data_IF_402925882551
#
_entry.id   IF_402925882551
#
_cell.length_a   1.000
_cell.length_b   1.000
_cell.length_c   1.000
_cell.angle_alpha   90.00
_cell.angle_beta   90.00
_cell.angle_gamma   90.00
#
_symmetry.space_group_name_H-M   'P 1'
#
loop_
_entity.id
_entity.type
_entity.pdbx_description
1 polymer ?
#
# COMPACT_ATOMS: atom_id res chain seq x y z
N UNK A 1 7.23 17.47 30.68
CA UNK A 1 6.94 16.66 30.82
C UNK A 1 6.23 15.71 29.43
N UNK A 2 4.84 16.59 29.08
CA UNK A 2 4.12 15.75 28.45
C UNK A 2 4.69 15.59 27.35
N UNK A 3 5.59 16.53 26.71
CA UNK A 3 6.52 15.88 25.32
C UNK A 3 7.08 14.90 25.23
N UNK A 4 8.00 15.00 26.65
CA UNK A 4 8.65 13.59 26.40
C UNK A 4 8.91 12.31 27.28
N UNK A 5 7.45 12.62 27.31
CA UNK A 5 6.29 11.03 27.52
C UNK A 5 5.71 10.57 26.38
N UNK A 6 5.23 11.29 25.21
CA UNK A 6 5.04 11.44 23.90
C UNK A 6 5.98 10.99 23.13
N UNK A 7 7.21 11.19 22.96
CA UNK A 7 8.22 10.92 22.21
C UNK A 7 8.64 9.57 22.91
N UNK A 8 8.75 8.92 24.00
CA UNK A 8 8.93 7.75 24.68
C UNK A 8 7.79 6.66 24.34
N UNK A 9 6.65 7.19 24.21
CA UNK A 9 5.64 6.41 24.09
C UNK A 9 5.59 6.26 22.03
N UNK A 10 6.19 7.07 21.35
CA UNK A 10 6.42 6.91 20.05
C UNK A 10 7.38 5.99 19.85
N UNK A 11 8.66 6.34 20.34
CA UNK A 11 10.02 5.23 20.66
C UNK A 11 9.23 3.82 20.57
N UNK A 12 8.68 3.73 21.44
CA UNK A 12 8.59 2.55 21.84
C UNK A 12 7.20 1.66 20.73
N UNK A 13 6.37 2.77 20.14
CA UNK A 13 5.43 2.35 19.30
C UNK A 13 6.33 1.85 17.58
N UNK A 14 7.37 2.94 17.33
CA UNK A 14 7.54 2.21 16.69
C UNK A 14 8.45 1.22 16.66
N UNK A 15 9.03 0.85 17.75
CA UNK A 15 9.98 -0.27 17.80
C UNK A 15 9.05 -1.57 18.44
N UNK A 16 7.74 -1.39 18.39
CA UNK A 16 6.70 -2.59 18.22
C UNK A 16 6.51 -2.84 16.62
N UNK A 17 6.09 -1.59 16.44
CA UNK A 17 5.76 -1.99 14.54
C UNK A 17 7.11 -2.61 13.74
N UNK A 18 8.22 -2.13 14.56
CA UNK A 18 9.37 -2.40 14.02
C UNK A 18 9.51 -4.47 14.05
N UNK A 19 8.93 -4.75 15.41
CA UNK A 19 8.62 -6.25 15.99
C UNK A 19 7.79 -6.65 14.30
N UNK A 20 6.30 -5.96 14.80
CA UNK A 20 5.34 -6.99 14.18
C UNK A 20 5.73 -6.91 12.46
N UNK A 21 6.07 -6.07 11.83
CA UNK A 21 7.02 -6.13 10.39
C UNK A 21 7.82 -7.52 10.46
N UNK A 22 8.66 -7.55 11.48
CA UNK A 22 9.63 -8.74 10.92
C UNK A 22 9.05 -10.13 11.13
N UNK A 23 7.82 -9.98 12.05
CA UNK A 23 7.47 -11.43 12.52
C UNK A 23 6.29 -11.89 11.31
N UNK A 24 5.70 -10.99 11.20
CA UNK A 24 4.31 -11.06 10.08
C UNK A 24 4.59 -10.42 8.36
N UNK A 25 5.70 -9.74 8.21
CA UNK A 25 5.72 -9.42 6.21
C UNK A 25 6.38 -10.73 5.94
N UNK A 26 6.77 -11.88 5.73
CA UNK A 26 7.55 -12.56 5.16
C UNK A 26 7.20 -12.21 3.09
N UNK A 27 6.20 -11.67 2.95
CA UNK A 27 6.16 -11.53 1.28
C UNK A 27 6.80 -10.37 0.61
N UNK A 28 6.47 -9.32 1.70
CA UNK A 28 6.93 -7.66 1.19
C UNK A 28 8.54 -7.38 2.30
N UNK A 29 9.06 -8.29 2.73
CA UNK A 29 9.99 -8.23 3.33
C UNK A 29 11.55 -7.29 2.10
N UNK A 30 11.39 -7.58 1.15
CA UNK A 30 12.11 -6.83 -0.13
C UNK A 30 11.85 -4.91 0.35
N UNK A 31 10.38 -4.90 -0.22
CA UNK A 31 9.77 -3.42 0.06
C UNK A 31 9.61 -3.23 1.15
N UNK A 32 9.45 -4.20 2.41
CA UNK A 32 9.06 -2.93 3.66
C UNK A 32 10.71 -3.17 4.33
N UNK A 33 11.75 -3.14 3.87
CA UNK A 33 13.06 -3.56 4.16
C UNK A 33 13.45 -1.37 4.94
N UNK A 34 13.16 -1.16 3.79
CA UNK A 34 13.74 0.60 4.17
C UNK A 34 12.65 0.85 5.28
N UNK A 35 11.44 0.77 5.11
CA UNK A 35 10.66 1.16 6.25
C UNK A 35 10.75 0.60 7.49
N UNK A 36 11.31 -0.44 7.86
CA UNK A 36 11.41 -1.39 8.87
C UNK A 36 12.92 -0.40 9.37
N UNK A 37 13.91 0.23 8.51
CA UNK A 37 14.86 1.35 8.83
C UNK A 37 14.76 1.88 9.61
N UNK A 38 13.51 2.79 8.85
CA UNK A 38 13.21 4.17 9.25
C UNK A 38 12.70 3.93 10.56
N UNK A 39 11.69 2.95 10.69
CA UNK A 39 10.99 2.86 11.96
C UNK A 39 11.86 2.92 12.93
N UNK A 40 13.18 2.01 12.65
CA UNK A 40 13.70 1.43 13.85
C UNK A 40 14.61 2.30 14.40
N UNK A 41 15.00 2.77 12.81
CA UNK A 41 15.98 4.42 13.79
C UNK A 41 15.09 6.00 14.49
N UNK A 42 13.82 5.73 13.86
CA UNK A 42 13.31 7.17 14.63
C UNK A 42 12.53 6.29 15.56
N UNK A 43 12.77 4.74 15.95
CA UNK A 43 12.04 4.84 17.73
C UNK A 43 12.93 4.51 18.04
N UNK A 44 14.51 4.10 18.01
CA UNK A 44 15.48 4.32 18.72
C UNK A 44 15.52 5.26 19.26
N UNK A 45 16.23 6.41 18.70
CA UNK A 45 16.18 7.55 18.73
C UNK A 45 15.87 8.49 19.63
N UNK A 46 14.26 8.46 19.74
CA UNK A 46 13.24 9.00 20.69
C UNK A 46 12.99 8.25 21.52
N UNK A 47 13.38 6.88 22.01
CA UNK A 47 13.58 5.79 22.96
C UNK A 47 14.47 6.24 23.93
N UNK A 48 15.55 6.37 23.06
CA UNK A 48 17.28 6.72 23.90
C UNK A 48 16.69 7.96 24.26
N UNK A 49 16.54 9.20 23.50
CA UNK A 49 16.44 10.36 23.99
C UNK A 49 15.47 10.88 24.84
N UNK A 50 14.46 10.24 25.32
CA UNK A 50 13.80 9.85 26.64
C UNK A 50 13.83 9.67 27.75
N UNK A 51 14.70 8.49 27.46
CA UNK A 51 14.87 7.98 28.85
C UNK A 51 15.99 8.73 29.51
N UNK A 52 17.11 9.18 28.42
CA UNK A 52 17.81 10.05 29.29
C UNK A 52 17.58 11.43 29.81
N UNK A 53 16.45 12.29 29.04
CA UNK A 53 15.83 13.54 29.38
C UNK A 53 14.78 13.40 30.49
N UNK A 54 14.43 11.70 31.04
CA UNK A 54 13.27 12.07 31.96
C UNK A 54 14.33 11.35 33.19
N UNK A 55 15.97 11.47 32.93
CA UNK A 55 16.95 10.44 34.09
C UNK A 55 16.51 9.37 34.36
N UNK A 56 15.47 7.89 33.31
CA UNK A 56 15.48 6.92 33.85
C UNK A 56 16.39 5.80 33.66
N UNK A 57 17.70 6.36 32.85
CA UNK A 57 18.99 6.12 33.35
C UNK A 57 20.21 6.86 33.10
N UNK A 58 21.50 6.52 33.66
CA UNK A 58 22.83 7.50 33.40
C UNK A 58 23.67 7.15 32.54
N UNK A 59 23.07 7.32 31.28
CA UNK A 59 24.44 6.84 30.47
C UNK A 59 25.57 6.76 30.30
N UNK A 60 26.83 6.27 30.49
CA UNK A 60 27.84 6.36 30.77
C UNK A 60 28.34 7.12 29.25
N UNK A 61 27.71 6.76 28.05
CA UNK A 61 28.46 7.33 27.01
C UNK A 61 27.30 8.84 25.94
N UNK A 62 27.82 9.49 26.05
CA UNK A 62 27.14 10.14 24.84
C UNK A 62 26.50 9.94 23.74
N UNK A 63 25.11 9.50 23.38
CA UNK A 63 25.02 8.88 22.19
C UNK A 63 24.85 10.29 21.28
N UNK A 64 24.86 11.25 21.49
CA UNK A 64 24.94 12.56 20.65
C UNK A 64 25.96 12.13 19.30
N UNK A 65 27.02 12.30 19.37
CA UNK A 65 28.18 12.08 17.93
C UNK A 65 27.22 11.04 17.42
N UNK A 66 26.58 9.97 17.65
CA UNK A 66 26.17 8.83 17.20
C UNK A 66 25.11 9.07 16.62
N UNK A 67 24.32 9.86 16.68
CA UNK A 67 22.78 10.50 16.71
C UNK A 67 23.00 11.24 15.49
N UNK A 68 24.16 12.09 15.43
CA UNK A 68 24.19 13.29 14.32
C UNK A 68 25.12 12.26 13.13
N UNK A 69 25.75 11.12 13.20
CA UNK A 69 26.37 10.36 11.94
C UNK A 69 25.31 9.62 11.37
N UNK A 70 23.74 9.37 11.74
CA UNK A 70 23.12 8.35 11.72
C UNK A 70 22.15 9.25 10.07
N UNK A 71 22.02 10.90 11.00
CA UNK A 71 21.80 11.73 9.90
C UNK A 71 22.03 11.75 8.05
N UNK A 72 23.24 11.14 8.15
CA UNK A 72 23.81 10.93 7.05
C UNK A 72 23.39 10.27 6.05
N UNK A 73 22.99 8.53 6.27
CA UNK A 73 22.32 7.90 5.92
C UNK A 73 20.67 7.35 5.83
N UNK A 74 20.07 8.48 6.79
CA UNK A 74 18.51 8.42 7.09
C UNK A 74 17.88 9.01 5.41
N UNK A 75 18.57 10.10 4.70
CA UNK A 75 17.82 10.78 3.36
C UNK A 75 17.94 9.65 2.65
N UNK A 76 19.01 9.46 2.01
CA UNK A 76 19.33 7.69 1.26
C UNK A 76 18.09 6.81 1.55
N UNK A 77 17.83 6.12 2.79
CA UNK A 77 16.98 5.16 3.29
C UNK A 77 15.65 5.58 2.99
N UNK A 78 14.98 7.24 3.44
CA UNK A 78 13.86 7.99 2.59
C UNK A 78 13.95 7.38 1.20
N UNK A 79 14.53 7.71 0.30
CA UNK A 79 14.95 8.21 -1.13
C UNK A 79 14.36 6.44 -1.57
N UNK A 80 15.38 5.47 -1.34
CA UNK A 80 15.11 3.59 -1.31
C UNK A 80 13.81 3.12 -0.57
N UNK A 81 13.01 3.63 -0.20
CA UNK A 81 12.15 3.55 0.26
C UNK A 81 10.87 4.15 -0.89
N UNK A 82 10.75 5.33 -0.78
CA UNK A 82 10.24 5.72 -1.79
C UNK A 82 10.12 5.37 -3.23
N UNK A 83 11.37 4.89 -3.62
CA UNK A 83 11.58 4.34 -5.10
C UNK A 83 11.06 2.85 -5.20
N UNK A 84 11.42 1.99 -3.86
CA UNK A 84 10.87 0.39 -3.84
C UNK A 84 8.99 0.50 -3.76
N UNK A 85 8.79 1.59 -3.02
CA UNK A 85 7.15 2.04 -3.00
C UNK A 85 6.55 1.83 -4.52
N UNK A 86 7.43 2.43 -5.13
CA UNK A 86 6.96 3.27 -6.30
C UNK A 86 6.85 2.61 -7.53
N UNK A 87 8.04 2.07 -7.52
CA UNK A 87 8.77 1.37 -9.05
C UNK A 87 8.96 0.01 -8.45
N UNK A 88 8.76 -0.91 -7.16
CA UNK A 88 9.18 -1.84 -7.31
C UNK A 88 10.37 -2.09 -6.51
N UNK A 89 10.68 -3.03 -7.01
CA UNK A 89 11.96 -3.84 -6.26
C UNK A 89 13.23 -3.62 -7.05
N UNK A 90 14.45 -2.71 -6.89
CA UNK A 90 15.23 -2.79 -7.83
C UNK A 90 16.20 -4.00 -7.28
N UNK A 91 17.64 -4.05 -8.29
CA UNK A 91 18.98 -5.18 -7.96
C UNK A 91 19.65 -4.02 -6.51
N UNK A 92 19.49 -4.93 -5.54
CA UNK A 92 20.30 -5.18 -3.93
C UNK A 92 21.82 -3.95 -4.36
N UNK A 93 22.83 -4.60 -5.48
CA UNK A 93 23.35 -3.59 -5.84
C UNK A 93 23.59 -2.64 -6.28
N UNK A 94 22.82 -2.27 -7.06
CA UNK A 94 22.75 -0.86 -7.32
C UNK A 94 21.86 0.06 -5.77
N UNK A 95 21.32 -0.61 -5.52
CA UNK A 95 20.59 0.47 -3.84
C UNK A 95 22.16 0.45 -3.27
N UNK A 96 23.00 -0.27 -2.89
CA UNK A 96 24.18 0.02 -2.12
C UNK A 96 24.93 1.14 -2.29
N UNK A 97 24.69 1.77 -3.70
CA UNK A 97 25.46 2.91 -4.42
C UNK A 97 25.43 4.04 -3.88
N UNK A 98 24.06 4.40 -2.81
CA UNK A 98 23.08 5.34 -2.67
C UNK A 98 24.44 5.59 -1.18
N UNK A 99 24.81 4.56 -0.49
CA UNK A 99 25.39 4.79 0.61
C UNK A 99 27.14 5.01 0.65
N UNK A 100 27.75 5.23 -0.35
CA UNK A 100 28.77 5.63 -0.91
C UNK A 100 29.01 7.25 0.09
N UNK A 101 28.31 8.44 -0.20
CA UNK A 101 28.73 9.12 -0.06
C UNK A 101 28.47 9.54 1.60
N UNK A 102 27.08 8.81 2.04
CA UNK A 102 26.59 8.40 3.64
C UNK A 102 28.50 7.97 4.42
N UNK A 103 29.13 6.95 4.01
CA UNK A 103 30.44 6.57 4.80
C UNK A 103 31.63 7.50 4.36
N UNK A 104 31.46 8.00 3.16
CA UNK A 104 32.20 9.31 3.39
C UNK A 104 32.48 10.52 4.13
N UNK A 105 31.30 10.86 4.27
CA UNK A 105 31.00 12.04 5.37
C UNK A 105 31.01 11.24 6.48
N UNK A 106 30.58 9.86 6.90
CA UNK A 106 31.02 9.34 8.42
C UNK A 106 32.66 9.26 8.20
N UNK A 107 33.37 9.11 7.61
CA UNK A 107 35.02 9.00 7.30
C UNK A 107 35.61 10.11 7.71
N UNK A 108 35.10 11.27 7.36
CA UNK A 108 35.39 12.78 7.02
C UNK A 108 35.24 13.43 8.90
N UNK A 109 33.66 13.00 9.08
CA UNK A 109 33.60 13.22 10.56
C UNK A 109 34.35 12.68 11.80
N UNK A 110 35.11 11.50 11.33
CA UNK A 110 35.96 11.06 12.18
C UNK A 110 36.70 11.26 12.21
N UNK A 111 37.87 11.49 10.98
CA UNK A 111 39.35 11.76 11.33
C UNK A 111 39.48 12.74 10.43
N UNK A 112 38.77 13.57 10.12
CA UNK A 112 38.82 15.33 9.79
C UNK A 112 38.10 15.81 10.57
N UNK A 113 39.08 16.99 11.61
CA UNK A 113 38.29 17.25 12.60
C UNK A 113 37.66 19.08 11.85
N UNK A 114 37.95 18.76 10.78
CA UNK A 114 37.33 20.22 9.90
C UNK A 114 36.01 20.19 9.90
N UNK A 115 35.07 20.37 10.99
CA UNK A 115 33.23 20.32 10.62
C UNK A 115 32.98 21.05 9.51
N UNK A 116 33.49 21.89 9.07
CA UNK A 116 32.78 22.97 7.64
C UNK A 116 32.41 21.99 6.67
N UNK A 117 33.15 21.13 6.12
CA UNK A 117 33.22 20.69 5.01
C UNK A 117 31.97 19.60 4.99
N UNK A 118 32.70 18.85 5.44
CA UNK A 118 31.00 17.83 5.29
C UNK A 118 29.46 17.90 5.83
N UNK A 119 29.23 19.36 5.96
CA UNK A 119 27.99 19.88 6.36
C UNK A 119 27.75 20.13 5.08
N UNK A 120 28.40 21.25 4.24
CA UNK A 120 28.07 21.47 2.94
C UNK A 120 27.68 20.20 2.16
N UNK A 121 28.68 19.11 2.32
CA UNK A 121 28.62 18.04 0.89
C UNK A 121 27.18 17.68 1.61
N UNK A 122 26.81 17.55 3.04
CA UNK A 122 25.12 17.00 3.49
C UNK A 122 24.33 17.63 2.97
N UNK A 123 24.25 19.18 3.40
CA UNK A 123 23.52 19.91 2.50
C UNK A 123 23.14 19.98 1.14
N UNK A 124 23.83 20.19 0.18
CA UNK A 124 23.59 19.70 -1.69
C UNK A 124 23.26 18.12 -1.71
N UNK A 125 23.45 17.15 -0.89
CA UNK A 125 23.30 15.44 -0.90
C UNK A 125 21.96 15.39 -0.65
N UNK A 126 21.53 15.96 0.55
CA UNK A 126 20.17 15.85 1.37
C UNK A 126 19.28 16.71 0.47
N UNK A 127 19.30 17.85 -0.39
CA UNK A 127 19.05 18.86 -0.70
C UNK A 127 18.28 17.45 -2.22
N UNK A 128 19.50 17.40 -2.67
CA UNK A 128 19.43 16.38 -4.28
C UNK A 128 18.30 15.03 -4.13
N UNK A 129 19.06 14.51 -2.80
CA UNK A 129 17.86 13.42 -2.77
C UNK A 129 16.15 13.90 -2.65
N UNK A 130 16.21 14.83 -2.02
CA UNK A 130 14.57 15.66 -1.48
C UNK A 130 14.03 15.29 -2.46
N UNK A 131 14.87 16.53 -3.37
CA UNK A 131 14.56 16.38 -4.81
C UNK A 131 13.87 15.45 -5.54
N UNK A 132 15.03 14.19 -5.58
CA UNK A 132 14.21 12.97 -6.45
C UNK A 132 13.28 12.47 -5.72
N UNK A 133 13.12 12.54 -4.18
CA UNK A 133 11.77 11.98 -3.63
C UNK A 133 10.78 12.73 -4.18
N UNK A 134 10.54 13.96 -4.64
CA UNK A 134 9.50 14.93 -4.92
C UNK A 134 9.01 14.55 -6.49
N UNK A 135 10.18 14.28 -6.76
CA UNK A 135 10.26 13.79 -8.60
C UNK A 135 9.30 12.51 -8.43
N UNK A 136 9.26 11.62 -7.43
CA UNK A 136 8.83 10.44 -7.44
C UNK A 136 7.51 10.84 -6.79
N UNK A 137 7.06 11.21 -5.78
CA UNK A 137 6.00 11.57 -5.41
C UNK A 137 5.12 12.15 -6.69
N UNK A 138 5.49 13.52 -7.28
CA UNK A 138 4.61 13.68 -8.20
C UNK A 138 4.42 12.90 -9.55
N UNK A 139 5.35 12.20 -9.43
CA UNK A 139 4.81 10.78 -10.69
C UNK A 139 3.99 9.77 -9.91
N UNK A 140 3.76 9.53 -8.81
CA UNK A 140 2.31 9.11 -8.26
C UNK A 140 1.33 9.91 -7.96
N UNK A 141 0.96 10.84 -7.80
CA UNK A 141 -0.01 11.89 -7.68
C UNK A 141 -0.60 12.19 -9.46
N UNK A 142 0.60 12.26 -9.71
CA UNK A 142 -0.25 12.06 -11.36
C UNK A 142 -0.70 11.17 -11.97
N UNK A 143 -0.65 9.93 -11.67
CA UNK A 143 -0.90 8.87 -11.76
C UNK A 143 -2.04 8.29 -12.25
N UNK A 144 -2.28 8.25 -13.05
CA UNK A 144 -4.01 8.11 -13.75
C UNK A 144 -4.27 6.49 -13.01
N UNK A 145 -5.70 6.04 -12.36
CA UNK A 145 -6.03 5.24 -11.83
C UNK A 145 -6.68 4.32 -13.21
N UNK A 146 -5.93 2.86 -13.59
CA UNK A 146 -6.76 1.99 -14.30
C UNK A 146 -7.96 0.95 -14.17
N UNK A 147 -8.21 1.18 -12.48
CA UNK A 147 -8.96 0.31 -12.32
C UNK A 147 -9.34 0.80 -10.90
N UNK A 148 -11.16 0.19 -11.14
CA UNK A 148 -11.86 0.38 -9.19
C UNK A 148 -11.02 -0.22 -8.29
N UNK A 149 -10.82 -0.97 -8.63
CA UNK A 149 -9.95 -2.10 -7.61
C UNK A 149 -8.46 -1.10 -7.12
N UNK A 150 -7.75 -0.67 -7.53
CA UNK A 150 -6.62 0.27 -7.33
C UNK A 150 -6.94 1.86 -6.31
N UNK A 151 -8.30 2.11 -6.32
CA UNK A 151 -8.83 3.42 -6.16
C UNK A 151 -8.51 3.31 -4.27
N UNK A 152 -9.14 2.33 -3.67
CA UNK A 152 -9.01 2.45 -2.20
C UNK A 152 -7.78 2.52 -1.67
N UNK A 153 -6.65 1.17 -2.41
CA UNK A 153 -5.49 1.39 -1.98
C UNK A 153 -4.58 2.29 -2.38
N UNK A 154 -4.99 3.16 -3.73
CA UNK A 154 -4.31 4.12 -3.88
C UNK A 154 -4.30 5.14 -3.15
N UNK A 155 -5.48 5.54 -2.73
CA UNK A 155 -5.67 6.36 -1.85
C UNK A 155 -4.93 6.58 -0.65
N UNK A 156 -4.85 5.22 0.09
CA UNK A 156 -4.14 5.10 1.28
C UNK A 156 -2.62 5.42 0.61
N UNK A 157 -2.21 4.41 -0.01
CA UNK A 157 -0.57 3.96 -0.54
C UNK A 157 -0.51 6.03 -0.91
N UNK A 158 -1.50 6.59 -1.70
CA UNK A 158 -0.73 8.23 -1.75
C UNK A 158 -0.88 9.05 -0.54
N UNK A 159 -1.58 8.85 0.48
CA UNK A 159 -1.77 9.65 1.66
C UNK A 159 -0.46 8.95 2.81
N UNK A 160 -0.22 7.95 2.93
CA UNK A 160 1.05 7.42 3.22
C UNK A 160 2.12 8.47 2.90
N UNK A 161 2.41 8.01 1.43
CA UNK A 161 3.38 8.93 0.94
C UNK A 161 3.41 9.91 1.20
N UNK A 162 2.73 10.91 0.82
CA UNK A 162 2.47 12.21 1.42
C UNK A 162 2.91 12.72 2.59
N UNK A 163 2.31 11.44 3.60
CA UNK A 163 2.85 11.98 5.14
C UNK A 163 4.19 11.50 5.35
N UNK A 164 4.75 10.38 5.09
CA UNK A 164 5.87 10.21 5.00
C UNK A 164 6.97 11.38 3.98
N UNK A 165 6.57 11.22 3.48
CA UNK A 165 7.23 13.39 2.87
C UNK A 165 6.98 13.98 3.57
N UNK A 166 5.69 14.97 4.12
CA UNK A 166 6.21 15.99 5.01
C UNK A 166 7.18 15.50 6.10
N UNK A 167 7.17 14.07 6.65
CA UNK A 167 8.33 13.63 7.69
C UNK A 167 9.55 13.82 7.00
N UNK A 168 10.07 13.16 5.97
CA UNK A 168 10.78 13.65 5.64
C UNK A 168 11.60 14.57 5.18
N UNK A 169 10.89 15.22 4.77
CA UNK A 169 10.87 17.43 4.35
C UNK A 169 11.47 17.86 5.83
N UNK A 170 10.31 17.67 7.20
CA UNK A 170 11.02 17.91 8.67
C UNK A 170 12.11 17.41 8.79
N UNK A 171 12.64 16.65 8.68
CA UNK A 171 14.00 16.02 9.36
C UNK A 171 14.99 16.44 8.35
N UNK A 172 15.09 16.83 6.75
CA UNK A 172 16.04 17.30 5.98
C UNK A 172 16.01 18.83 6.80
N UNK A 173 15.22 19.69 7.06
CA UNK A 173 15.02 21.13 7.04
C UNK A 173 15.79 21.24 8.67
N UNK A 174 14.94 20.19 9.68
CA UNK A 174 15.95 20.55 11.04
C UNK A 174 17.42 19.71 10.84
N UNK A 175 17.67 18.76 9.90
CA UNK A 175 18.95 18.02 10.31
C UNK A 175 20.07 19.27 9.97
N UNK A 176 19.66 19.92 8.65
CA UNK A 176 20.51 21.20 8.31
C UNK A 176 20.23 22.42 9.05
N UNK A 177 19.40 22.87 9.85
CA UNK A 177 19.52 23.68 10.63
C UNK A 177 20.24 23.32 12.02
N UNK A 178 19.84 22.22 12.59
CA UNK A 178 20.97 22.07 13.60
C UNK A 178 22.65 21.72 13.10
N UNK A 179 22.59 21.53 12.03
CA UNK A 179 24.41 21.04 11.87
C UNK A 179 25.01 22.58 11.20
N UNK A 180 23.76 23.85 11.12
CA UNK A 180 24.80 24.64 10.47
C UNK A 180 24.34 25.84 11.90
N UNK A 181 23.92 25.48 12.79
CA UNK A 181 23.48 26.43 14.05
C UNK A 181 24.78 26.37 14.88
N UNK A 182 25.22 27.55 15.38
CA UNK A 182 26.32 27.63 16.63
C UNK A 182 25.79 26.86 17.82
N UNK A 183 24.74 26.92 18.28
CA UNK A 183 24.10 25.86 19.24
C UNK A 183 23.90 24.27 18.95
N UNK A 184 24.92 23.95 18.80
CA UNK A 184 25.08 22.18 18.95
C UNK A 184 24.69 21.74 20.45
N UNK A 185 23.50 22.86 21.01
CA UNK A 185 23.32 22.16 22.08
C UNK A 185 22.49 21.11 22.43
N UNK A 186 22.76 19.89 23.51
CA UNK A 186 22.01 19.13 23.67
C UNK A 186 20.03 19.92 23.92
N UNK A 187 19.51 20.48 24.21
CA UNK A 187 18.68 21.29 24.37
C UNK A 187 17.96 21.30 22.63
N UNK A 188 19.18 21.71 21.74
CA UNK A 188 18.07 21.83 20.40
C UNK A 188 17.47 20.56 19.72
N UNK A 189 18.43 19.44 20.05
CA UNK A 189 18.23 18.54 19.68
C UNK A 189 17.28 17.30 20.25
N UNK A 190 16.83 18.15 21.48
CA UNK A 190 16.34 17.58 22.03
C UNK A 190 14.12 17.69 22.14
N UNK A 191 14.61 18.95 21.52
CA UNK A 191 13.56 19.93 21.08
C UNK A 191 13.00 19.38 20.14
N UNK A 192 13.82 18.90 18.61
CA UNK A 192 13.58 18.09 17.52
C UNK A 192 12.79 17.03 17.64
N UNK A 193 13.44 16.25 18.81
CA UNK A 193 12.68 15.00 18.62
C UNK A 193 11.24 14.79 19.69
N UNK A 194 11.14 15.83 20.15
CA UNK A 194 9.92 16.13 21.17
C UNK A 194 8.73 16.78 19.87
N UNK A 195 9.29 17.63 18.98
CA UNK A 195 7.97 18.11 18.40
C UNK A 195 7.81 17.63 17.08
N UNK A 196 8.67 16.58 16.80
CA UNK A 196 8.77 15.81 15.31
C UNK A 196 8.26 14.30 16.00
N UNK A 197 7.86 13.98 17.11
CA UNK A 197 7.37 13.21 18.07
C UNK A 197 5.42 13.18 17.24
N UNK A 198 5.04 14.06 17.33
CA UNK A 198 3.95 14.32 17.26
C UNK A 198 3.49 14.07 15.29
N UNK A 199 4.57 14.10 14.73
CA UNK A 199 4.23 13.65 13.08
C UNK A 199 4.30 12.02 13.30
N UNK A 200 5.42 11.51 14.07
CA UNK A 200 5.23 10.58 14.00
C UNK A 200 4.52 9.41 14.81
N UNK A 201 3.91 10.17 15.79
CA UNK A 201 2.25 9.37 16.06
C UNK A 201 1.46 9.75 15.29
N UNK A 202 1.02 10.56 14.27
CA UNK A 202 0.46 10.77 13.30
C UNK A 202 0.58 9.57 12.55
N UNK A 203 1.71 9.60 11.77
CA UNK A 203 2.32 8.39 11.18
C UNK A 203 1.94 6.62 11.57
N UNK A 204 2.30 6.86 13.27
CA UNK A 204 2.24 5.51 13.58
C UNK A 204 0.17 5.05 13.23
N UNK A 205 -0.44 6.30 13.94
CA UNK A 205 -2.20 6.19 14.15
C UNK A 205 -2.79 5.83 12.48
N UNK A 206 -1.76 6.06 11.63
CA UNK A 206 -2.39 6.14 10.22
C UNK A 206 -1.67 4.42 10.20
N UNK A 207 -0.80 4.15 10.14
CA UNK A 207 -0.19 2.28 10.43
C UNK A 207 -1.45 1.56 10.99
N UNK A 208 -1.92 2.29 12.11
CA UNK A 208 -2.63 1.31 13.00
C UNK A 208 -3.82 0.89 12.14
N UNK A 209 -4.27 1.91 11.25
CA UNK A 209 -5.77 2.33 11.12
C UNK A 209 -5.40 1.82 9.74
N UNK A 210 -4.36 1.80 9.32
CA UNK A 210 -4.48 0.94 7.86
C UNK A 210 -3.30 -0.37 7.27
N UNK A 211 -3.61 -1.67 8.10
CA UNK A 211 -2.47 -2.24 8.46
C UNK A 211 -1.62 -2.91 6.76
N UNK A 212 -2.64 -2.55 6.12
CA UNK A 212 -1.72 -2.52 4.62
C UNK A 212 -0.87 -2.32 4.29
N UNK A 213 -0.36 -1.41 5.19
CA UNK A 213 1.03 -0.40 5.30
C UNK A 213 1.88 -1.86 5.68
N UNK A 214 1.74 -2.10 6.49
CA UNK A 214 3.20 -3.49 7.31
C UNK A 214 2.56 -4.51 6.59
N UNK A 215 1.48 -5.26 6.29
CA UNK A 215 1.52 -5.96 6.07
C UNK A 215 1.38 -6.82 4.46
N UNK A 216 1.53 -5.55 3.66
CA UNK A 216 1.27 -5.08 1.98
C UNK A 216 0.13 -5.24 1.61
N UNK A 217 0.28 -4.77 0.12
CA UNK A 217 -0.71 -4.88 -0.76
C UNK A 217 -1.17 -6.92 -0.92
N UNK A 218 0.14 -7.55 -1.61
CA UNK A 218 -0.11 -8.92 -1.00
C UNK A 218 -0.99 -10.05 -0.73
N UNK A 219 -0.81 -9.77 1.16
CA UNK A 219 -1.98 -10.09 1.58
C UNK A 219 -3.31 -9.29 1.89
N UNK A 220 -3.34 -8.76 1.76
CA UNK A 220 -4.82 -8.28 1.25
C UNK A 220 -5.21 -8.25 0.22
N UNK A 221 -4.28 -8.40 -0.64
CA UNK A 221 -5.34 -9.26 -2.19
C UNK A 221 -5.36 -10.70 -2.23
N UNK A 222 -4.64 -11.46 -1.12
CA UNK A 222 -4.53 -12.72 -1.37
C UNK A 222 -5.73 -13.07 -0.62
N UNK A 223 -5.96 -12.45 1.00
CA UNK A 223 -6.95 -12.64 1.89
C UNK A 223 -8.58 -11.58 1.21
N UNK A 224 -8.10 -11.34 0.09
CA UNK A 224 -9.13 -10.01 -0.79
C UNK A 224 -9.67 -10.86 -2.20
N UNK A 225 -9.02 -12.35 -2.55
CA UNK A 225 -9.28 -12.62 -3.44
C UNK A 225 -9.63 -14.09 -3.09
N UNK A 226 -9.16 -14.19 -1.61
CA UNK A 226 -9.46 -15.67 -0.79
C UNK A 226 -11.66 -15.36 -0.92
N UNK A 227 -12.45 -14.06 -0.51
CA UNK A 227 -13.70 -14.38 -0.21
C UNK A 227 -14.60 -12.77 -0.39
N UNK A 228 -13.95 -11.70 0.15
CA UNK A 228 -14.70 -10.66 0.70
C UNK A 228 -14.76 -9.35 -0.57
N UNK A 229 -13.84 -8.94 -0.78
CA UNK A 229 -13.69 -7.78 -1.64
C UNK A 229 -14.29 -7.09 -3.12
N UNK A 230 -14.58 -8.72 -3.59
CA UNK A 230 -15.44 -8.56 -4.81
C UNK A 230 -16.73 -8.35 -4.91
N UNK A 231 -16.98 -8.85 -3.66
CA UNK A 231 -18.54 -8.17 -2.83
C UNK A 231 -18.70 -6.62 -2.72
N UNK A 232 -17.69 -5.86 -2.00
CA UNK A 232 -17.75 -4.69 -1.83
C UNK A 232 -17.48 -3.83 -2.55
N UNK A 233 -16.86 -3.74 -3.52
CA UNK A 233 -16.78 -2.87 -4.54
C UNK A 233 -17.52 -3.22 -6.34
N UNK A 234 -18.36 -3.75 -5.96
CA UNK A 234 -19.36 -4.25 -7.70
C UNK A 234 -20.55 -3.64 -7.20
N UNK A 235 -20.97 -3.15 -5.62
CA UNK A 235 -21.99 -3.17 -5.45
C UNK A 235 -22.24 -1.43 -4.27
N UNK A 236 -22.59 -0.64 -4.68
CA UNK A 236 -23.05 0.45 -3.85
C UNK A 236 -24.09 0.62 -2.91
N UNK A 237 -23.68 1.26 -1.41
CA UNK A 237 -24.66 1.05 -0.73
C UNK A 237 -25.44 2.26 -0.83
N UNK A 238 -24.94 3.40 -1.49
CA UNK A 238 -25.77 4.81 -2.04
C UNK A 238 -25.94 4.83 -3.17
N UNK A 239 -27.15 5.38 -4.14
CA UNK A 239 -27.14 5.55 -5.61
C UNK A 239 -25.71 6.09 -6.07
N UNK A 240 -25.27 5.58 -7.59
CA UNK A 240 -24.26 6.16 -7.82
C UNK A 240 -24.23 7.26 -8.65
N UNK A 241 -25.39 7.68 -8.82
CA UNK A 241 -26.32 8.74 -9.85
C UNK A 241 -27.09 9.33 -9.63
N UNK A 242 -27.62 10.30 -9.78
CA UNK A 242 -29.10 11.13 -9.49
C UNK A 242 -30.27 10.81 -10.02
N UNK A 243 -30.80 10.04 -9.56
CA UNK A 243 -32.16 9.14 -10.06
C UNK A 243 -32.84 10.05 -11.08
N UNK A 244 -33.35 9.39 -12.29
CA UNK A 244 -33.87 10.10 -13.60
C UNK A 244 -35.28 10.30 -13.22
N UNK A 245 -36.09 11.58 -14.09
CA UNK A 245 -37.34 11.46 -13.12
C UNK A 245 -38.70 10.19 -13.66
N UNK A 246 -38.23 9.77 -14.85
CA UNK A 246 -38.62 8.53 -15.24
C UNK A 246 -38.78 7.47 -14.80
N UNK A 247 -37.92 7.38 -13.68
CA UNK A 247 -37.42 5.79 -13.04
C UNK A 247 -37.74 6.08 -11.58
N UNK A 248 -38.03 7.77 -11.07
CA UNK A 248 -38.25 7.87 -9.72
C UNK A 248 -39.87 7.00 -9.26
N UNK A 249 -40.91 6.71 -9.88
CA UNK A 249 -42.02 6.34 -9.15
C UNK A 249 -41.21 4.74 -9.06
N UNK A 250 -40.62 4.29 -10.05
CA UNK A 250 -40.53 2.65 -9.94
C UNK A 250 -39.35 2.30 -8.59
N UNK A 251 -38.28 3.42 -8.18
CA UNK A 251 -37.37 3.90 -7.79
C UNK A 251 -37.47 3.60 -6.52
N UNK A 252 -38.84 4.18 -6.17
CA UNK A 252 -39.71 4.95 -5.01
C UNK A 252 -40.14 3.09 -4.19
N UNK A 253 -40.73 2.56 -5.65
CA UNK A 253 -41.46 1.47 -4.95
C UNK A 253 -41.13 0.17 -4.61
N UNK A 254 -39.23 -0.07 -4.64
CA UNK A 254 -38.56 -0.88 -4.78
C UNK A 254 -37.46 -0.79 -3.68
N UNK A 255 -37.48 0.72 -3.65
CA UNK A 255 -36.38 1.11 -2.33
C UNK A 255 -35.68 0.12 -1.27
N UNK A 256 -37.02 -0.51 -0.67
CA UNK A 256 -36.75 -1.19 0.56
C UNK A 256 -36.12 -2.27 0.27
N UNK A 257 -36.20 -2.45 -1.02
CA UNK A 257 -36.00 -4.32 -1.39
C UNK A 257 -34.51 -3.93 -2.06
N UNK A 258 -33.96 -3.15 -2.92
CA UNK A 258 -32.67 -3.03 -2.94
C UNK A 258 -31.49 -3.75 -2.42
N UNK A 259 -31.19 -4.09 -0.50
CA UNK A 259 -30.57 -4.42 -0.35
C UNK A 259 -30.51 -5.87 0.24
N UNK A 260 -31.67 -6.43 -0.17
CA UNK A 260 -32.34 -8.00 -0.41
C UNK A 260 -31.66 -8.96 -1.32
N UNK A 261 -31.89 -7.64 -2.61
CA UNK A 261 -32.25 -8.25 -3.71
C UNK A 261 -30.39 -8.32 -4.15
N UNK A 262 -29.74 -7.32 -3.54
CA UNK A 262 -28.09 -7.14 -3.73
C UNK A 262 -27.81 -8.17 -3.42
N UNK A 263 -28.08 -8.64 -1.95
CA UNK A 263 -27.58 -9.72 -0.83
C UNK A 263 -27.84 -11.04 -1.85
N UNK A 264 -29.24 -11.02 -2.73
CA UNK A 264 -29.57 -12.32 -3.29
C UNK A 264 -28.87 -13.04 -4.45
N UNK A 265 -28.34 -11.64 -5.34
CA UNK A 265 -27.49 -11.75 -6.38
C UNK A 265 -25.91 -11.91 -5.85
N UNK A 266 -25.13 -11.18 -4.54
CA UNK A 266 -23.93 -11.53 -3.84
C UNK A 266 -23.81 -13.03 -3.58
N UNK A 267 -24.95 -13.75 -3.23
CA UNK A 267 -25.29 -15.26 -2.79
C UNK A 267 -25.31 -16.06 -3.63
N UNK A 268 -25.80 -15.87 -4.81
CA UNK A 268 -25.88 -16.88 -5.81
C UNK A 268 -24.24 -16.63 -6.61
N UNK A 269 -23.99 -15.45 -6.83
CA UNK A 269 -22.30 -15.27 -7.50
C UNK A 269 -21.56 -16.44 -6.97
N UNK A 270 -22.01 -16.88 -5.26
CA UNK A 270 -20.78 -17.13 -4.71
C UNK A 270 -20.88 -18.91 -5.07
N UNK A 271 -22.33 -19.07 -4.82
CA UNK A 271 -22.39 -20.39 -5.06
C UNK A 271 -22.33 -21.51 -6.41
N UNK A 272 -21.86 -19.76 -7.25
CA UNK A 272 -21.59 -20.69 -8.21
C UNK A 272 -20.28 -20.86 -8.73
N UNK A 273 -19.89 -22.48 -7.99
CA UNK A 273 -18.68 -23.16 -8.41
C UNK A 273 -18.20 -23.65 -9.43
N UNK A 274 -19.79 -23.72 -10.60
CA UNK A 274 -19.27 -24.42 -11.96
C UNK A 274 -20.93 -23.40 -12.56
N UNK A 275 -20.18 -22.75 -13.93
CA UNK A 275 -20.18 -21.87 -14.30
C UNK A 275 -21.52 -22.84 -15.73
N UNK A 276 -21.76 -24.01 -15.39
CA UNK A 276 -22.77 -25.11 -16.29
C UNK A 276 -23.66 -24.68 -16.57
N UNK A 277 -24.63 -23.32 -16.64
CA UNK A 277 -25.73 -23.32 -17.33
C UNK A 277 -26.24 -21.70 -16.37
N UNK A 278 -25.80 -21.06 -16.09
CA UNK A 278 -26.42 -19.45 -15.49
C UNK A 278 -25.37 -18.75 -15.66
N UNK A 279 -25.90 -18.07 -17.03
CA UNK A 279 -26.00 -16.24 -17.89
C UNK A 279 -26.16 -15.32 -16.92
N UNK A 280 -25.10 -14.62 -16.22
CA UNK A 280 -25.85 -13.40 -15.56
C UNK A 280 -26.25 -12.32 -16.74
N UNK A 281 -27.54 -12.33 -17.06
CA UNK A 281 -28.40 -11.40 -17.40
C UNK A 281 -29.57 -11.04 -16.90
N UNK A 282 -29.74 -9.86 -16.89
CA UNK A 282 -30.95 -9.09 -16.52
C UNK A 282 -32.54 -9.73 -16.32
N UNK A 283 -32.40 -10.90 -17.43
CA UNK A 283 -34.07 -12.25 -17.59
C UNK A 283 -33.70 -13.02 -16.52
N UNK A 284 -32.20 -13.61 -16.24
CA UNK A 284 -31.80 -14.77 -16.00
C UNK A 284 -31.91 -14.44 -14.18
N UNK A 285 -31.65 -13.33 -14.04
CA UNK A 285 -31.55 -12.67 -13.07
C UNK A 285 -32.81 -12.35 -11.71
N UNK A 286 -33.72 -11.65 -13.60
CA UNK A 286 -34.93 -11.46 -12.82
C UNK A 286 -36.01 -12.46 -12.16
N UNK A 287 -35.60 -13.57 -13.43
CA UNK A 287 -36.59 -14.83 -13.15
C UNK A 287 -36.19 -15.64 -12.16
N UNK A 288 -34.84 -15.99 -11.75
CA UNK A 288 -34.20 -16.47 -10.43
C UNK A 288 -34.53 -15.57 -9.13
N UNK A 289 -35.29 -14.55 -9.20
CA UNK A 289 -35.43 -13.80 -8.06
C UNK A 289 -36.85 -13.76 -8.00
N UNK A 290 -37.97 -14.21 -9.00
CA UNK A 290 -39.05 -14.09 -8.67
C UNK A 290 -39.22 -12.43 -8.97
N UNK A 291 -38.07 -11.32 -9.59
CA UNK A 291 -38.97 -9.57 -9.86
C UNK A 291 -38.79 -9.32 -11.30
N UNK A 292 -39.31 -8.26 -12.06
CA UNK A 292 -39.49 -8.04 -13.11
C UNK A 292 -38.61 -7.50 -13.06
N UNK A 293 -38.12 -7.85 -14.75
CA UNK A 293 -36.55 -7.38 -15.68
C UNK A 293 -36.38 -5.85 -15.14
N UNK A 294 -37.30 -4.62 -15.12
CA UNK A 294 -37.09 -3.58 -15.14
C UNK A 294 -36.80 -3.42 -13.34
N UNK A 295 -36.98 -3.99 -12.78
CA UNK A 295 -36.44 -3.86 -10.90
C UNK A 295 -35.15 -3.98 -10.86
N UNK A 296 -34.34 -5.24 -11.73
CA UNK A 296 -33.38 -5.73 -12.11
C UNK A 296 -32.45 -4.73 -12.68
N UNK A 297 -32.51 -4.19 -14.06
CA UNK A 297 -31.93 -2.95 -14.75
C UNK A 297 -31.75 -1.83 -14.04
N UNK A 298 -32.88 -1.62 -13.04
CA UNK A 298 -32.52 -0.26 -12.02
C UNK A 298 -31.49 -0.84 -10.86
N UNK A 299 -31.73 -1.64 -10.32
CA UNK A 299 -30.24 -2.27 -9.41
C UNK A 299 -29.56 -2.20 -9.96
N UNK A 300 -29.10 -2.65 -11.14
CA UNK A 300 -27.69 -2.64 -11.77
C UNK A 300 -27.32 -0.79 -12.23
N UNK A 301 -28.68 -0.20 -12.71
CA UNK A 301 -28.34 1.03 -12.56
C UNK A 301 -27.37 2.22 -11.93
N UNK A 302 -28.26 1.84 -10.65
CA UNK A 302 -28.39 2.86 -9.55
C UNK A 302 -27.21 2.06 -8.83
N UNK A 303 -26.75 0.83 -8.81
CA UNK A 303 -26.36 0.36 -7.46
C UNK A 303 -24.90 -0.31 -8.29
N UNK A 304 -24.82 -0.64 -8.88
CA UNK A 304 -23.70 -1.86 -10.03
C UNK A 304 -23.05 -0.75 -10.54
N UNK A 305 -21.23 -0.80 -9.88
CA UNK A 305 -20.56 0.38 -11.02
C UNK A 305 -20.41 -0.45 -12.65
N UNK A 306 -20.81 -1.75 -12.69
CA UNK A 306 -20.97 -2.40 -14.25
C UNK A 306 -21.91 -2.44 -14.73
N UNK A 307 -22.17 -2.45 -16.02
CA UNK A 307 -23.26 -2.53 -16.46
C UNK A 307 -23.83 -4.26 -16.20
N UNK A 308 -24.82 -4.64 -16.96
CA UNK A 308 -25.12 -6.48 -16.26
C UNK A 308 -24.27 -7.30 -17.16
N UNK A 309 -23.88 -6.74 -18.20
CA UNK A 309 -22.99 -7.56 -19.56
C UNK A 309 -22.12 -7.36 -18.88
N UNK A 310 -21.21 -6.55 -18.56
CA UNK A 310 -19.86 -6.15 -17.67
C UNK A 310 -19.66 -7.06 -16.48
N UNK A 311 -20.77 -7.12 -15.50
CA UNK A 311 -20.86 -7.82 -14.58
C UNK A 311 -21.07 -9.71 -14.56
N UNK A 312 -21.47 -9.96 -15.77
CA UNK A 312 -21.79 -11.69 -16.32
C UNK A 312 -20.03 -11.38 -16.68
N UNK A 313 -19.12 -10.82 -17.14
CA UNK A 313 -18.30 -11.32 -17.98
C UNK A 313 -17.58 -11.01 -16.50
N UNK A 314 -17.22 -10.24 -15.42
CA UNK A 314 -16.54 -10.15 -14.09
C UNK A 314 -16.76 -11.56 -13.61
N UNK A 315 -17.77 -12.02 -13.53
CA UNK A 315 -17.98 -13.31 -12.94
C UNK A 315 -17.34 -14.69 -13.34
N UNK A 316 -17.54 -14.65 -14.95
CA UNK A 316 -16.53 -15.46 -15.74
C UNK A 316 -15.59 -15.68 -15.17
N UNK A 317 -14.55 -14.56 -15.31
CA UNK A 317 -12.84 -14.51 -15.36
C UNK A 317 -12.48 -14.48 -13.75
N UNK A 318 -13.94 -13.83 -12.80
CA UNK A 318 -13.60 -14.33 -11.54
C UNK A 318 -13.20 -16.10 -11.16
N UNK A 319 -14.07 -16.65 -12.03
CA UNK A 319 -14.20 -18.31 -11.97
C UNK A 319 -12.73 -19.16 -12.83
N UNK A 320 -12.33 -18.16 -13.55
CA UNK A 320 -11.27 -18.70 -14.65
C UNK A 320 -9.77 -18.09 -13.35
N UNK A 321 -9.91 -17.20 -12.82
CA UNK A 321 -9.03 -17.26 -11.80
C UNK A 321 -8.40 -17.92 -10.98
N UNK A 322 -9.98 -18.73 -10.07
CA UNK A 322 -9.84 -19.84 -9.47
C UNK A 322 -9.51 -20.97 -10.13
N UNK A 323 -9.60 -21.45 -11.38
CA UNK A 323 -9.10 -22.43 -12.34
C UNK A 323 -7.75 -22.06 -12.48
N UNK A 324 -7.46 -21.28 -12.81
CA UNK A 324 -5.85 -20.91 -13.19
C UNK A 324 -4.69 -21.30 -12.08
N UNK A 325 -5.32 -20.50 -10.43
CA UNK A 325 -4.83 -20.70 -9.10
C UNK A 325 -4.90 -21.97 -8.92
N UNK A 326 -5.77 -22.76 -9.61
CA UNK A 326 -6.09 -24.33 -9.13
C UNK A 326 -5.27 -25.14 -10.20
N UNK A 327 -4.14 -24.61 -11.06
CA UNK A 327 -2.95 -25.43 -12.37
C UNK A 327 -3.85 -25.68 -13.23
N UNK A 328 -4.78 -24.62 -13.50
CA UNK A 328 -5.51 -25.71 -14.61
C UNK A 328 -5.29 -25.37 -15.89
N UNK A 329 -3.92 -23.90 -15.59
CA UNK A 329 -3.25 -23.75 -17.35
C UNK A 329 -1.87 -24.89 -17.67
N UNK A 330 -1.84 -25.71 -16.23
CA UNK A 330 -0.35 -26.68 -16.58
C UNK A 330 -0.86 -27.70 -16.93
N UNK A 331 -2.23 -28.44 -17.57
CA UNK A 331 -3.06 -29.14 -18.26
C UNK A 331 -3.40 -28.66 -20.02
N UNK A 332 -4.06 -27.08 -19.28
CA UNK A 332 -5.29 -27.37 -20.70
C UNK A 332 -4.52 -25.51 -20.84
N UNK A 333 -5.23 -25.51 -22.28
CA UNK A 333 -4.69 -23.91 -22.85
C UNK A 333 -5.63 -22.86 -22.58
N UNK A 334 -4.80 -22.04 -22.91
CA UNK A 334 -5.64 -20.55 -22.30
C UNK A 334 -7.28 -20.73 -23.48
N UNK A 335 -7.09 -21.03 -24.57
CA UNK A 335 -8.37 -21.26 -25.04
C UNK A 335 -9.76 -21.73 -24.66
N UNK A 336 -9.00 -22.99 -24.28
CA UNK A 336 -10.11 -23.66 -23.65
C UNK A 336 -10.63 -23.17 -22.04
N UNK A 337 -9.66 -22.64 -21.13
CA UNK A 337 -9.71 -21.80 -20.00
C UNK A 337 -10.95 -20.96 -20.36
N UNK A 338 -10.74 -20.08 -21.24
CA UNK A 338 -11.50 -19.13 -22.47
C UNK A 338 -13.27 -20.18 -22.69
N UNK A 339 -13.11 -20.87 -23.11
CA UNK A 339 -14.37 -21.98 -23.44
C UNK A 339 -15.27 -22.38 -22.11
N UNK A 340 -14.30 -23.01 -21.21
CA UNK A 340 -14.74 -23.77 -19.87
C UNK A 340 -15.86 -22.23 -19.14
N UNK A 341 -14.93 -21.02 -19.79
CA UNK A 341 -15.55 -19.68 -18.70
C UNK A 341 -16.66 -19.31 -19.80
N UNK A 342 -17.23 -19.73 -20.70
CA UNK A 342 -18.00 -19.70 -21.55
C UNK A 342 -18.21 -18.35 -22.36
N UNK A 343 -16.78 -17.98 -23.10
CA UNK A 343 -16.66 -16.96 -23.67
C UNK A 343 -16.40 -17.52 -25.12
N UNK A 344 -17.18 -16.52 -26.20
CA UNK A 344 -17.25 -17.08 -27.17
C UNK A 344 -15.76 -16.81 -28.30
N UNK A 345 -15.16 -16.71 -27.63
CA UNK A 345 -13.59 -16.55 -28.52
C UNK A 345 -12.04 -16.11 -27.57
N UNK A 346 -11.22 -16.99 -27.74
CA UNK A 346 -10.02 -16.54 -26.85
C UNK A 346 -9.81 -15.23 -26.53
N UNK A 347 -10.03 -14.17 -27.55
CA UNK A 347 -9.97 -13.17 -27.75
C UNK A 347 -10.58 -12.61 -26.96
N UNK A 348 -11.57 -12.62 -27.05
CA UNK A 348 -13.10 -12.16 -26.03
C UNK A 348 -12.75 -12.10 -24.79
N UNK A 349 -12.43 -13.85 -24.29
CA UNK A 349 -11.75 -13.50 -22.97
C UNK A 349 -10.35 -13.12 -22.42
N UNK A 350 -9.27 -13.21 -23.62
CA UNK A 350 -7.91 -12.52 -22.92
C UNK A 350 -8.53 -11.03 -22.91
N UNK A 351 -9.04 -9.98 -23.51
CA UNK A 351 -9.73 -8.85 -23.37
C UNK A 351 -10.46 -8.42 -22.29
N UNK A 352 -11.39 -9.22 -22.09
CA UNK A 352 -12.00 -9.20 -20.41
C UNK A 352 -11.15 -9.67 -19.21
N UNK A 353 -10.27 -10.31 -19.51
CA UNK A 353 -8.97 -11.30 -18.17
C UNK A 353 -8.20 -9.66 -18.09
N UNK A 354 -7.77 -9.33 -19.73
CA UNK A 354 -7.08 -7.57 -18.88
C UNK A 354 -8.19 -6.37 -18.58
N UNK A 355 -8.81 -6.41 -18.86
CA UNK A 355 -9.91 -5.48 -18.46
C UNK A 355 -10.26 -5.38 -17.19
N UNK A 356 -10.34 -6.61 -16.32
CA UNK A 356 -11.19 -7.11 -15.19
C UNK A 356 -9.67 -7.27 -14.11
N UNK A 357 -8.70 -7.93 -14.35
CA UNK A 357 -7.22 -8.23 -13.47
C UNK A 357 -6.36 -7.37 -14.02
N UNK A 358 -6.10 -6.30 -14.97
CA UNK A 358 -5.70 -5.43 -15.45
C UNK A 358 -3.99 -6.15 -16.10
N UNK A 359 -3.80 -6.93 -15.98
CA UNK A 359 -2.65 -7.85 -16.75
C UNK A 359 -3.22 -8.98 -17.46
N UNK A 360 -2.29 -9.37 -18.55
CA UNK A 360 -2.73 -10.36 -19.60
C UNK A 360 -2.49 -11.70 -18.62
N UNK A 361 -3.69 -12.99 -18.90
CA UNK A 361 -3.51 -13.88 -18.28
C UNK A 361 -2.43 -14.77 -18.67
N UNK A 362 -1.25 -14.60 -19.40
CA UNK A 362 0.32 -15.14 -19.28
C UNK A 362 1.09 -14.45 -17.98
N UNK A 363 1.26 -12.93 -18.25
CA UNK A 363 1.73 -12.59 -17.38
C UNK A 363 1.00 -12.91 -15.90
N UNK A 364 0.06 -13.24 -15.68
CA UNK A 364 -0.61 -13.51 -14.51
C UNK A 364 -0.37 -14.53 -13.99
N UNK A 365 0.15 -15.77 -15.06
CA UNK A 365 0.60 -17.13 -14.53
C UNK A 365 1.85 -16.97 -14.38
N UNK A 366 2.72 -16.56 -14.97
CA UNK A 366 4.13 -16.03 -14.70
C UNK A 366 4.45 -15.10 -13.39
N UNK A 367 3.27 -14.48 -13.00
CA UNK A 367 3.48 -13.73 -11.85
C UNK A 367 3.25 -14.52 -10.73
N UNK A 368 2.01 -15.79 -10.66
CA UNK A 368 1.86 -16.79 -9.86
C UNK A 368 2.83 -17.92 -9.43
N UNK A 369 2.55 -18.01 -10.65
CA UNK A 369 4.45 -18.84 -10.57
C UNK A 369 5.51 -18.50 -10.17
N UNK A 370 6.27 -17.31 -10.37
CA UNK A 370 7.23 -16.90 -9.52
C UNK A 370 6.73 -16.67 -7.89
N UNK A 371 5.78 -16.82 -7.66
CA UNK A 371 4.98 -16.37 -6.29
C UNK A 371 4.89 -17.48 -5.52
N UNK A 372 4.69 -18.31 -6.04
CA UNK A 372 4.11 -19.99 -5.56
C UNK A 372 5.98 -20.57 -5.47
N UNK A 373 6.43 -20.35 -6.48
CA UNK A 373 8.22 -20.89 -6.14
C UNK A 373 8.67 -20.11 -4.99
N UNK A 374 8.41 -18.99 -4.62
CA UNK A 374 9.28 -18.11 -3.92
C UNK A 374 8.78 -18.65 -2.55
N UNK A 375 7.05 -19.25 -2.02
CA UNK A 375 6.39 -19.67 -1.48
C UNK A 375 7.11 -21.17 -0.75
N UNK A 376 7.28 -22.25 -2.06
CA UNK A 376 7.75 -22.87 -1.68
C UNK A 376 9.45 -23.44 -0.89
N UNK A 377 10.53 -22.01 -1.80
CA UNK A 377 11.36 -22.44 -1.38
C UNK A 377 11.57 -21.40 0.34
N UNK A 378 10.79 -21.04 0.95
CA UNK A 378 10.70 -19.99 1.94
C UNK A 378 10.02 -21.14 3.09
N UNK A 379 9.52 -22.58 3.04
CA UNK A 379 9.11 -23.35 3.67
C UNK A 379 9.92 -24.24 3.90
N UNK A 380 11.07 -24.74 2.86
CA UNK A 380 12.15 -25.38 3.06
C UNK A 380 13.62 -25.08 3.79
#
# INVERSE_FOLDING_TARGET
>A
MFFNLTSLLVGFLCLLVVILMLFNSKPNRKTNLYLVIILFIAGFQRFVNAIEVLELTKLTYSPLKLRLSVAFFIVPVYYLFFKRLINGNAKFLQELVHFVIPIILLLIDIFIVSFGLSYYIYLVFSCCYFFAILLLVIGLVKYKKRSIFEEANYKTIRTWTLLMTMICFSLVVFSNYFLFSEAKSAINLNNFYRYSSLLWLIAIIYIFKNPVIIFGEYNLLKNIQSNQLQELLVWSKKPLRKIEEKDKILYNNIANKFGSIILNIQKLQKSVTALTAFTFTADTLAKEFKIPRSHMELVFKYYCFYSVNDFSNLVKINYAVTLINGGYLENYTVAHLGDVCLFNSRFTFSKNFKKFIGVSVSDYVINNASINKKIDAALI
#
